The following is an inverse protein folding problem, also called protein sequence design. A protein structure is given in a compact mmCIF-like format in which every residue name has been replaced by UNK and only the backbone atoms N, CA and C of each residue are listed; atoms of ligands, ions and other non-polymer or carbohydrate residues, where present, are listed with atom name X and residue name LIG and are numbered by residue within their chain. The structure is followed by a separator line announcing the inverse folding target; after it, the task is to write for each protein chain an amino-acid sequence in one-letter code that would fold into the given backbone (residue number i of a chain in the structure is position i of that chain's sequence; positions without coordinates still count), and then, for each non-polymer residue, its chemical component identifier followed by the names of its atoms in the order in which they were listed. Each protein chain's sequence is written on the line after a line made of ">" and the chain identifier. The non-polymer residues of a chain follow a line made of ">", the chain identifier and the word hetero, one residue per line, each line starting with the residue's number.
data_IF_624325889861
#
_entry.id   IF_624325889861
#
_cell.length_a   1.000
_cell.length_b   1.000
_cell.length_c   1.000
_cell.angle_alpha   90.00
_cell.angle_beta   90.00
_cell.angle_gamma   90.00
#
_symmetry.space_group_name_H-M   'P 1'
#
loop_
_entity.id
_entity.type
_entity.pdbx_description
1 polymer ?
#
# COMPACT_ATOMS: atom_id res chain seq x y z
N UNK A 1 -22.90 10.18 -21.26
CA UNK A 1 -22.00 10.25 -20.28
C UNK A 1 -22.42 9.20 -19.21
N UNK A 2 -21.89 8.13 -18.20
CA UNK A 2 -22.45 7.83 -17.35
C UNK A 2 -23.00 8.53 -16.33
N UNK A 3 -23.73 8.56 -15.47
CA UNK A 3 -23.83 9.57 -14.59
C UNK A 3 -23.18 8.32 -12.99
N UNK A 4 -22.63 8.54 -12.41
CA UNK A 4 -22.68 8.01 -11.09
C UNK A 4 -22.96 8.26 -10.26
N UNK A 5 -24.25 7.84 -9.20
CA UNK A 5 -24.72 7.83 -8.15
C UNK A 5 -23.99 7.02 -7.22
N UNK A 6 -23.20 8.03 -5.58
CA UNK A 6 -23.55 7.15 -4.86
C UNK A 6 -24.27 8.14 -3.02
N UNK A 7 -24.08 7.30 -2.55
CA UNK A 7 -24.64 7.89 -1.11
C UNK A 7 -23.46 7.74 -0.49
N UNK A 8 -23.38 9.41 -0.20
CA UNK A 8 -22.63 9.95 0.74
C UNK A 8 -22.99 10.74 2.29
N UNK A 9 -21.98 10.84 3.42
CA UNK A 9 -21.93 10.70 4.59
C UNK A 9 -21.47 12.70 4.27
N UNK A 10 -21.97 13.66 4.82
CA UNK A 10 -21.64 14.94 4.73
C UNK A 10 -20.91 15.16 5.97
N UNK A 11 -19.61 15.09 6.13
CA UNK A 11 -18.46 15.75 7.29
C UNK A 11 -18.35 17.03 6.92
N UNK A 12 -18.32 17.72 8.18
CA UNK A 12 -17.83 19.11 8.53
C UNK A 12 -15.95 18.74 8.80
N UNK A 13 -15.25 19.01 8.42
CA UNK A 13 -13.53 19.18 8.57
C UNK A 13 -12.83 20.96 8.86
N UNK A 14 -12.67 20.28 10.46
CA UNK A 14 -12.00 22.30 11.06
C UNK A 14 -10.75 21.94 10.92
N UNK A 15 -10.01 22.95 9.86
CA UNK A 15 -8.73 23.10 10.18
C UNK A 15 -8.20 23.35 11.32
N UNK A 16 -7.11 22.47 12.22
CA UNK A 16 -6.76 22.63 13.55
C UNK A 16 -5.94 23.83 13.34
N UNK A 17 -5.04 24.87 12.55
CA UNK A 17 -4.77 26.15 12.31
C UNK A 17 -5.21 27.12 12.22
N UNK A 18 -6.34 27.11 11.42
CA UNK A 18 -6.49 28.32 10.75
C UNK A 18 -7.90 28.35 10.67
N UNK A 19 -8.85 27.76 11.57
CA UNK A 19 -10.48 28.05 11.95
C UNK A 19 -11.11 27.75 10.62
N UNK A 20 -10.56 27.28 9.46
CA UNK A 20 -10.70 27.14 7.96
C UNK A 20 -12.22 25.56 8.53
N UNK A 21 -13.21 25.88 7.65
CA UNK A 21 -13.88 24.66 7.92
C UNK A 21 -14.70 24.63 5.95
N UNK A 22 -14.65 23.38 6.04
CA UNK A 22 -15.00 22.46 5.02
C UNK A 22 -15.98 21.34 5.07
N UNK A 23 -16.93 20.85 3.90
CA UNK A 23 -17.69 19.91 3.94
C UNK A 23 -17.11 19.02 3.33
N UNK A 24 -16.81 17.92 3.76
CA UNK A 24 -16.06 16.95 2.53
C UNK A 24 -17.39 15.34 2.68
N UNK A 25 -17.44 15.04 1.30
CA UNK A 25 -18.66 13.44 1.14
C UNK A 25 -17.68 12.98 1.47
N UNK A 26 -18.13 12.41 2.41
CA UNK A 26 -17.61 10.62 2.66
C UNK A 26 -18.29 9.69 2.57
N UNK A 27 -17.62 8.07 1.83
CA UNK A 27 -19.14 7.38 2.11
C UNK A 27 -19.52 7.02 2.83
N UNK A 28 -21.24 6.40 3.52
CA UNK A 28 -21.29 6.38 4.53
C UNK A 28 -20.56 5.07 5.78
N UNK A 29 -20.19 4.53 5.49
CA UNK A 29 -18.89 3.56 6.22
C UNK A 29 -17.74 3.20 5.50
N UNK A 30 -16.94 3.31 6.30
CA UNK A 30 -15.55 2.90 5.63
C UNK A 30 -15.61 1.56 4.70
N UNK A 31 -16.31 0.79 5.56
CA UNK A 31 -16.75 -0.83 4.71
C UNK A 31 -17.17 -0.65 3.01
N UNK A 32 -18.73 -0.01 3.01
CA UNK A 32 -19.24 0.68 2.19
C UNK A 32 -18.73 1.44 0.94
N UNK A 33 -17.40 2.35 1.21
CA UNK A 33 -16.80 2.76 0.55
C UNK A 33 -15.16 2.16 0.15
N UNK A 34 -15.01 1.08 0.70
CA UNK A 34 -13.72 0.35 0.35
C UNK A 34 -14.11 -0.20 -0.41
N UNK A 35 -15.39 -1.07 -0.39
CA UNK A 35 -16.07 -2.14 -1.59
C UNK A 35 -16.27 -1.30 -2.79
N UNK A 36 -16.61 0.59 -2.81
CA UNK A 36 -17.25 1.30 -3.49
C UNK A 36 -16.09 1.09 -4.75
N UNK A 37 -15.30 1.57 -4.06
CA UNK A 37 -13.58 1.65 -4.36
C UNK A 37 -13.18 0.61 -5.42
N UNK A 38 -12.93 -0.30 -4.84
CA UNK A 38 -12.64 -1.64 -5.41
C UNK A 38 -13.59 -1.84 -6.58
N UNK A 39 -14.90 -1.58 -6.69
CA UNK A 39 -16.01 -1.85 -7.83
C UNK A 39 -15.34 -0.64 -8.74
N UNK A 40 -14.86 0.23 -8.35
CA UNK A 40 -14.63 1.25 -9.22
C UNK A 40 -13.58 1.19 -9.59
N UNK A 41 -12.34 0.77 -9.20
CA UNK A 41 -11.45 -0.01 -9.42
C UNK A 41 -11.44 -0.98 -10.88
N UNK A 42 -12.41 -1.95 -10.81
CA UNK A 42 -11.97 -2.85 -12.13
C UNK A 42 -12.93 -2.59 -12.75
N UNK A 43 -13.94 -1.38 -12.65
CA UNK A 43 -14.87 -1.30 -13.51
C UNK A 43 -14.77 0.38 -14.16
N UNK A 44 -13.77 1.17 -13.89
CA UNK A 44 -13.81 2.21 -14.47
C UNK A 44 -12.77 2.63 -15.66
N UNK A 45 -12.04 3.57 -16.76
CA UNK A 45 -11.28 3.53 -17.19
C UNK A 45 -9.77 4.33 -15.96
N UNK A 46 -8.93 3.89 -16.62
CA UNK A 46 -8.09 4.12 -15.75
C UNK A 46 -7.74 5.42 -15.04
N UNK A 47 -7.78 6.45 -16.19
CA UNK A 47 -7.64 7.37 -16.10
C UNK A 47 -8.81 8.44 -15.36
N UNK A 48 -10.83 7.82 -15.52
CA UNK A 48 -11.05 8.23 -14.67
C UNK A 48 -11.04 7.72 -13.43
N UNK A 49 -10.64 6.93 -13.14
CA UNK A 49 -10.36 6.38 -11.47
C UNK A 49 -9.05 7.01 -11.33
N UNK A 50 -8.11 7.20 -11.88
CA UNK A 50 -7.49 8.12 -11.44
C UNK A 50 -7.53 9.61 -11.03
N UNK A 51 -8.46 10.37 -11.90
CA UNK A 51 -8.86 11.21 -11.59
C UNK A 51 -10.10 10.94 -10.10
N UNK A 52 -10.56 10.44 -10.43
CA UNK A 52 -11.72 9.76 -8.73
C UNK A 52 -10.58 9.82 -7.44
N UNK A 53 -9.38 9.56 -8.00
CA UNK A 53 -8.56 8.91 -6.68
C UNK A 53 -7.92 9.80 -6.12
N UNK A 54 -7.63 11.28 -7.44
CA UNK A 54 -7.20 13.18 -7.00
C UNK A 54 -7.92 13.29 -6.00
N UNK A 55 -9.54 13.17 -6.62
CA UNK A 55 -10.40 13.92 -5.85
C UNK A 55 -10.52 13.24 -4.32
N UNK A 56 -10.70 12.18 -4.43
CA UNK A 56 -10.44 11.36 -2.63
C UNK A 56 -9.20 11.40 -2.02
N UNK A 57 -8.33 11.98 -2.50
CA UNK A 57 -7.02 11.81 -1.96
C UNK A 57 -6.90 12.45 -0.33
N UNK A 58 -7.37 13.71 0.01
CA UNK A 58 -7.52 14.03 1.14
C UNK A 58 -8.32 13.08 1.68
N UNK A 59 -9.32 12.69 1.77
CA UNK A 59 -10.38 11.38 1.76
C UNK A 59 -9.65 10.07 2.44
N UNK A 60 -8.69 9.74 1.20
CA UNK A 60 -8.05 8.56 1.41
C UNK A 60 -6.71 8.06 2.38
N UNK A 61 -6.46 10.05 2.69
CA UNK A 61 -5.65 9.61 3.62
C UNK A 61 -5.62 10.04 5.18
N UNK A 62 -7.24 10.03 5.06
CA UNK A 62 -7.77 10.63 6.71
C UNK A 62 -7.63 9.33 7.26
N UNK A 63 -8.56 9.65 8.55
CA UNK A 63 -8.29 7.97 9.59
C UNK A 63 -9.42 6.60 8.95
N UNK A 64 -10.21 7.07 7.91
CA UNK A 64 -11.45 5.99 7.75
C UNK A 64 -11.23 5.27 6.80
N UNK A 65 -9.87 5.21 5.78
CA UNK A 65 -9.97 4.29 4.74
C UNK A 65 -8.92 3.01 4.88
N UNK A 66 -8.55 2.82 5.76
CA UNK A 66 -7.85 1.14 5.85
C UNK A 66 -7.37 0.84 4.98
N UNK A 67 -7.67 -0.43 4.20
CA UNK A 67 -6.76 -0.76 2.97
C UNK A 67 -6.72 -0.12 1.85
N UNK A 68 -7.88 0.87 1.70
CA UNK A 68 -8.12 1.60 0.37
C UNK A 68 -7.23 2.72 0.14
N UNK A 69 -6.62 3.46 1.13
CA UNK A 69 -5.56 4.00 1.30
C UNK A 69 -4.50 3.95 0.40
N UNK A 70 -4.34 1.97 -0.19
CA UNK A 70 -3.24 1.42 -0.84
C UNK A 70 -3.56 2.68 -2.39
N UNK A 71 -4.46 2.77 -2.87
CA UNK A 71 -4.97 3.41 -3.95
C UNK A 71 -4.30 5.13 -3.90
N UNK A 72 -4.20 5.65 -3.18
CA UNK A 72 -3.46 7.23 -2.89
C UNK A 72 -1.85 6.73 -3.68
N UNK A 73 -1.41 6.12 -3.73
CA UNK A 73 -0.01 5.26 -4.29
C UNK A 73 0.02 5.70 -6.16
N UNK A 74 -1.72 5.65 -6.45
CA UNK A 74 -1.33 6.07 -7.60
C UNK A 74 -1.40 7.76 -8.01
N UNK A 75 -1.09 8.42 -7.20
CA UNK A 75 -0.74 10.15 -6.99
C UNK A 75 0.32 10.19 -6.76
N UNK A 76 1.07 10.91 -8.04
CA UNK A 76 2.22 11.01 -7.66
C UNK A 76 3.20 12.11 -6.93
N UNK A 77 1.98 12.67 -6.41
CA UNK A 77 2.24 13.76 -5.44
C UNK A 77 2.42 13.33 -3.98
N UNK A 78 1.73 12.05 -3.89
CA UNK A 78 1.26 11.62 -2.40
C UNK A 78 2.70 10.57 -2.34
N UNK A 79 2.83 9.75 -3.42
CA UNK A 79 4.37 9.37 -3.44
C UNK A 79 5.42 9.67 -3.50
N UNK A 80 5.52 11.06 -3.60
CA UNK A 80 6.38 11.84 -3.17
C UNK A 80 6.93 12.64 -2.46
N UNK A 81 5.99 12.86 -1.04
CA UNK A 81 5.80 13.17 -0.04
C UNK A 81 5.90 11.71 0.72
N UNK A 82 5.27 10.63 0.40
CA UNK A 82 5.97 9.03 1.74
C UNK A 82 7.13 9.24 1.19
N UNK A 83 7.75 9.50 -0.29
CA UNK A 83 9.78 8.61 -0.65
C UNK A 83 10.30 9.94 0.51
N UNK A 84 10.13 10.83 0.87
CA UNK A 84 10.95 12.06 1.46
C UNK A 84 10.92 11.62 2.79
N UNK A 85 9.75 10.80 3.30
CA UNK A 85 9.93 10.50 4.90
C UNK A 85 9.63 9.37 5.03
N UNK A 86 10.05 8.15 3.97
CA UNK A 86 10.56 6.39 4.55
C UNK A 86 11.15 6.45 5.57
N UNK A 87 11.00 5.68 6.96
CA UNK A 87 12.45 5.60 7.39
C UNK A 87 12.55 4.37 7.47
N UNK A 88 13.79 3.51 7.01
CA UNK A 88 14.33 2.20 7.52
C UNK A 88 13.90 1.74 8.64
N UNK A 89 13.56 0.67 8.87
CA UNK A 89 13.35 -0.49 9.90
C UNK A 89 14.29 -1.12 10.11
N UNK A 90 15.66 -1.40 11.05
CA UNK A 90 16.46 -2.18 10.71
C UNK A 90 16.31 -3.32 11.76
N UNK A 91 17.19 -4.67 11.92
CA UNK A 91 16.79 -5.70 12.77
C UNK A 91 17.99 -5.28 13.62
N UNK A 92 18.75 -4.53 13.48
CA UNK A 92 19.87 -4.05 13.91
C UNK A 92 20.95 -2.74 13.65
N UNK A 93 21.10 -1.66 14.46
CA UNK A 93 21.83 -0.67 13.75
C UNK A 93 22.80 -0.64 13.02
N UNK A 94 23.43 -1.99 13.35
CA UNK A 94 24.97 -1.81 12.77
C UNK A 94 24.98 -2.83 10.99
N UNK A 95 23.59 -2.75 10.70
CA UNK A 95 23.16 -3.43 9.44
C UNK A 95 23.06 -2.57 8.81
N UNK A 96 23.87 -2.54 7.28
CA UNK A 96 23.98 -1.69 6.17
C UNK A 96 22.60 -1.10 5.85
N UNK A 97 22.48 0.20 5.65
CA UNK A 97 21.59 1.03 5.75
C UNK A 97 21.10 0.77 4.08
N UNK A 98 19.47 0.35 3.55
CA UNK A 98 18.77 0.30 2.26
C UNK A 98 18.19 1.54 1.62
N UNK A 99 18.24 2.40 0.93
CA UNK A 99 17.35 2.94 0.35
C UNK A 99 16.50 2.05 -0.68
N UNK A 100 15.24 2.06 0.20
CA UNK A 100 13.55 1.87 -0.53
C UNK A 100 13.71 2.12 -1.92
N UNK A 101 13.27 0.83 -3.21
CA UNK A 101 13.12 1.39 -4.46
C UNK A 101 12.08 1.98 -4.81
N UNK A 102 11.49 2.26 -3.90
CA UNK A 102 10.31 3.22 -4.17
C UNK A 102 10.67 4.82 -4.35
N UNK A 103 11.95 4.95 -3.47
CA UNK A 103 12.53 6.11 -3.43
C UNK A 103 13.90 6.41 -4.25
N UNK A 104 14.33 5.16 -5.10
CA UNK A 104 15.22 5.48 -5.43
C UNK A 104 14.89 5.10 -6.95
N UNK A 105 13.72 4.59 -7.30
CA UNK A 105 13.24 4.72 -8.82
C UNK A 105 11.86 5.79 -9.24
N UNK A 106 12.07 6.64 -8.01
CA UNK A 106 10.75 7.27 -7.95
C UNK A 106 10.18 8.25 -9.41
N UNK A 107 10.86 7.96 -10.99
CA UNK A 107 10.76 8.70 -11.67
C UNK A 107 9.75 7.64 -12.49
N UNK A 108 9.56 6.60 -12.07
CA UNK A 108 8.57 5.35 -13.06
C UNK A 108 7.68 5.53 -11.41
N UNK A 109 6.34 5.86 -12.12
CA UNK A 109 5.39 5.79 -10.87
C UNK A 109 4.31 4.39 -11.19
N UNK A 110 3.56 4.16 -10.23
CA UNK A 110 2.58 3.69 -10.42
C UNK A 110 1.18 4.29 -10.66
N UNK A 111 0.91 4.57 -12.16
CA UNK A 111 -0.38 5.44 -12.70
C UNK A 111 -1.22 4.24 -13.01
N UNK A 112 -0.93 3.04 -12.97
CA UNK A 112 -1.71 1.78 -13.39
C UNK A 112 -2.46 0.85 -12.10
N UNK A 113 -3.20 0.63 -12.24
CA UNK A 113 -3.47 -0.89 -11.24
C UNK A 113 -4.21 -2.08 -11.80
N UNK A 114 -4.27 -2.93 -10.94
CA UNK A 114 -5.03 -4.13 -11.62
C UNK A 114 -5.60 -4.56 -10.28
N UNK A 115 -6.89 -4.95 -10.15
CA UNK A 115 -7.11 -5.72 -8.94
C UNK A 115 -7.31 -7.22 -9.32
N UNK A 116 -6.35 -7.85 -8.36
CA UNK A 116 -6.79 -8.89 -8.31
C UNK A 116 -7.75 -9.97 -7.32
N UNK A 117 -8.71 -10.38 -8.54
CA UNK A 117 -9.67 -11.12 -8.09
C UNK A 117 -9.62 -12.20 -6.76
N UNK A 118 -10.55 -12.90 -6.28
CA UNK A 118 -10.42 -13.47 -5.13
C UNK A 118 -9.67 -14.79 -6.27
N UNK A 119 -8.83 -16.23 -5.17
CA UNK A 119 -8.54 -17.15 -5.98
C UNK A 119 -9.41 -18.05 -6.58
N UNK A 120 -10.47 -18.37 -5.56
CA UNK A 120 -11.80 -19.28 -6.91
C UNK A 120 -11.83 -18.58 -7.51
N UNK A 121 -12.40 -17.45 -8.38
CA UNK A 121 -12.54 -16.81 -9.35
C UNK A 121 -11.56 -16.58 -10.22
N UNK A 122 -9.99 -16.77 -9.80
CA UNK A 122 -8.92 -16.19 -11.04
C UNK A 122 -7.99 -17.80 -11.94
N UNK A 123 -8.68 -17.41 -12.87
CA UNK A 123 -8.59 -18.83 -14.12
C UNK A 123 -7.34 -18.99 -15.05
N UNK A 124 -6.78 -17.30 -14.98
CA UNK A 124 -5.36 -17.52 -16.11
C UNK A 124 -4.47 -16.73 -15.06
N UNK A 125 -3.60 -16.92 -14.90
CA UNK A 125 -2.36 -15.99 -14.63
C UNK A 125 -1.90 -15.24 -15.52
N UNK A 126 -1.02 -13.93 -14.89
CA UNK A 126 -0.97 -12.64 -15.84
C UNK A 126 0.48 -12.63 -15.62
N UNK A 127 1.27 -12.06 -16.40
CA UNK A 127 2.22 -11.42 -16.29
C UNK A 127 2.94 -10.25 -15.75
N UNK A 128 4.01 -10.34 -15.20
CA UNK A 128 4.42 -9.33 -14.48
C UNK A 128 4.45 -7.90 -14.96
N UNK A 129 3.46 -6.92 -14.60
CA UNK A 129 4.26 -5.55 -14.74
C UNK A 129 5.09 -4.46 -13.95
N UNK A 130 5.91 -4.06 -14.69
CA UNK A 130 6.57 -3.28 -13.82
C UNK A 130 5.44 -1.85 -13.02
N UNK A 131 5.91 -1.17 -11.95
CA UNK A 131 5.39 -0.25 -11.65
C UNK A 131 3.57 -0.01 -11.73
N UNK A 132 2.76 -1.35 -11.71
CA UNK A 132 1.52 -1.09 -11.69
C UNK A 132 0.77 -1.80 -10.06
N UNK A 133 0.38 -1.09 -9.73
CA UNK A 133 -0.41 -1.89 -8.12
C UNK A 133 -1.19 -2.18 -7.99
N UNK A 134 -0.75 -3.66 -7.82
CA UNK A 134 -1.42 -4.88 -7.33
C UNK A 134 -2.44 -4.66 -6.32
N UNK A 135 -4.02 -4.70 -6.48
CA UNK A 135 -4.22 -4.50 -5.87
C UNK A 135 -5.40 -5.51 -4.85
N UNK A 136 -5.12 -6.87 -4.32
CA UNK A 136 -6.25 -7.75 -3.97
C UNK A 136 -7.57 -7.04 -3.70
N UNK A 137 -8.39 -8.17 -3.92
CA UNK A 137 -9.89 -7.69 -3.53
C UNK A 137 -10.15 -8.69 -2.64
N UNK A 138 -9.67 -9.88 -2.34
CA UNK A 138 -9.63 -10.29 -0.97
C UNK A 138 -9.81 -9.62 0.55
N UNK A 139 -10.68 -9.09 1.17
CA UNK A 139 -10.06 -8.45 1.97
C UNK A 139 -8.75 -9.01 3.25
N UNK A 140 -8.76 -10.54 3.28
CA UNK A 140 -8.02 -11.26 3.76
C UNK A 140 -6.81 -11.38 3.05
N UNK A 141 -6.13 -11.09 2.21
CA UNK A 141 -5.18 -11.07 1.23
C UNK A 141 -4.24 -11.59 2.42
N UNK A 142 -3.03 -12.10 2.30
CA UNK A 142 -2.05 -12.59 3.12
C UNK A 142 -0.91 -11.20 3.08
N UNK A 143 -0.46 -10.82 4.25
CA UNK A 143 1.11 -10.16 4.26
C UNK A 143 0.58 -8.69 4.14
N UNK A 144 0.05 -8.33 3.43
CA UNK A 144 0.52 -6.61 2.58
C UNK A 144 -1.44 -6.34 2.12
N UNK A 145 -1.89 -5.20 1.90
CA UNK A 145 -2.95 -4.48 1.41
C UNK A 145 -2.77 -4.43 -0.31
N UNK A 146 -1.74 -4.21 -0.23
CA UNK A 146 -1.23 -4.25 -2.35
C UNK A 146 0.20 -4.16 -2.25
N UNK A 147 0.66 -4.24 -3.59
CA UNK A 147 1.92 -4.13 -3.86
C UNK A 147 2.58 -3.97 -5.32
N UNK A 148 3.83 -3.90 -5.52
CA UNK A 148 3.98 -3.10 -7.02
C UNK A 148 5.57 -4.12 -7.19
N UNK A 149 5.70 -4.54 -8.54
CA UNK A 149 7.27 -4.83 -8.49
C UNK A 149 8.05 -3.33 -9.61
N UNK A 150 8.97 -3.10 -9.23
CA UNK A 150 10.43 -2.16 -9.39
C UNK A 150 11.04 -3.15 -10.15
N UNK A 151 11.35 -2.27 -11.52
CA UNK A 151 12.40 -2.93 -12.57
C UNK A 151 13.81 -2.43 -12.05
N UNK A 152 14.27 -2.75 -11.03
CA UNK A 152 15.66 -3.19 -10.12
C UNK A 152 16.57 -4.71 -10.37
N UNK A 153 17.77 -4.60 -10.22
CA UNK A 153 18.30 -5.45 -10.35
C UNK A 153 18.98 -6.00 -8.71
N UNK A 154 18.77 -7.02 -7.98
CA UNK A 154 17.45 -7.62 -8.54
C UNK A 154 16.10 -6.86 -8.34
N UNK A 155 15.12 -7.65 -9.12
CA UNK A 155 13.83 -7.28 -8.97
C UNK A 155 13.71 -6.98 -7.87
N UNK A 156 12.73 -5.95 -7.89
CA UNK A 156 11.95 -5.75 -6.27
C UNK A 156 10.77 -5.69 -6.07
N UNK A 157 9.56 -6.60 -5.24
CA UNK A 157 8.49 -6.39 -4.98
C UNK A 157 8.46 -5.51 -3.90
N UNK A 158 7.71 -4.70 -3.76
CA UNK A 158 7.37 -3.61 -2.91
C UNK A 158 5.89 -3.66 -2.82
N UNK A 159 5.81 -4.35 -0.89
CA UNK A 159 4.32 -4.44 -0.35
C UNK A 159 4.16 -3.46 0.23
N UNK A 160 2.99 -2.82 0.10
CA UNK A 160 1.99 -1.78 1.23
C UNK A 160 1.40 -2.22 1.98
N UNK A 161 1.45 -2.26 3.24
CA UNK A 161 0.77 -2.36 4.22
C UNK A 161 0.09 -1.37 5.05
N UNK A 162 -0.92 -1.21 5.19
CA UNK A 162 -1.92 -0.33 5.93
C UNK A 162 -2.01 -0.78 7.22
N UNK A 163 -1.11 0.08 8.41
CA UNK A 163 -1.39 -0.35 9.22
C UNK A 163 -2.05 1.15 10.35
N UNK A 164 -3.22 0.58 11.30
CA UNK A 164 -3.95 1.48 11.83
C UNK A 164 -3.03 1.38 13.70
N UNK A 165 -2.42 0.53 13.40
CA UNK A 165 -1.71 -0.13 15.25
C UNK A 165 -0.36 -0.27 14.88
N UNK A 166 0.43 -0.25 16.18
CA UNK A 166 1.96 0.29 16.26
C UNK A 166 2.94 -1.08 15.77
N UNK A 167 1.99 -2.28 15.67
CA UNK A 167 3.26 -3.23 15.20
C UNK A 167 1.86 -4.57 14.96
N UNK A 168 2.15 -5.65 14.01
CA UNK A 168 1.99 -6.41 13.86
C UNK A 168 2.55 -7.79 13.56
N UNK A 169 2.27 -8.99 14.57
CA UNK A 169 2.61 -9.88 13.98
C UNK A 169 2.63 -10.63 12.93
N UNK A 170 3.93 -10.84 11.98
CA UNK A 170 3.98 -11.52 10.96
C UNK A 170 4.09 -12.99 11.53
N UNK A 171 3.75 -14.38 10.81
CA UNK A 171 3.97 -15.40 10.77
C UNK A 171 4.59 -16.11 9.63
N UNK A 172 5.65 -17.23 9.86
CA UNK A 172 6.14 -18.03 9.04
C UNK A 172 4.97 -18.51 8.07
N UNK A 173 3.49 -18.58 8.19
CA UNK A 173 2.60 -19.31 7.27
C UNK A 173 1.98 -18.08 6.49
N UNK A 174 1.80 -16.88 7.20
CA UNK A 174 1.22 -15.95 6.27
C UNK A 174 2.10 -15.23 5.08
N UNK A 175 3.60 -15.45 5.38
CA UNK A 175 4.57 -15.35 4.21
C UNK A 175 4.62 -16.13 3.56
N UNK A 176 4.48 -17.39 3.53
CA UNK A 176 4.36 -18.48 2.91
C UNK A 176 3.01 -18.89 2.22
N UNK A 177 1.62 -17.95 2.83
CA UNK A 177 0.39 -18.07 1.91
C UNK A 177 0.92 -16.68 1.27
N UNK A 178 1.60 -15.98 1.61
CA UNK A 178 1.61 -14.74 0.66
C UNK A 178 2.29 -15.30 -0.64
N UNK A 179 3.39 -16.00 -0.75
CA UNK A 179 4.31 -16.76 -1.99
C UNK A 179 2.93 -17.86 -2.55
N UNK A 180 2.39 -18.20 -2.11
CA UNK A 180 1.87 -19.16 -2.68
C UNK A 180 0.40 -18.63 -3.52
N UNK A 181 0.20 -17.31 -2.92
CA UNK A 181 -0.84 -16.46 -3.87
C UNK A 181 -0.21 -16.10 -5.04
N UNK A 182 0.87 -15.26 -4.96
CA UNK A 182 1.94 -15.06 -6.38
C UNK A 182 1.81 -15.74 -7.35
N UNK A 183 2.29 -16.84 -6.44
CA UNK A 183 2.67 -17.88 -7.59
C UNK A 183 1.20 -18.67 -8.30
N UNK A 184 0.07 -18.53 -7.53
CA UNK A 184 -1.05 -18.78 -8.49
C UNK A 184 -1.57 -17.36 -8.99
N UNK A 185 -0.55 -16.50 -9.00
CA UNK A 185 -1.12 -15.15 -9.86
C UNK A 185 -0.62 -14.85 -10.95
N UNK A 186 0.82 -15.24 -10.84
CA UNK A 186 1.27 -14.73 -11.73
C UNK A 186 2.11 -16.18 -12.94
N UNK A 187 2.74 -15.55 -14.00
CA UNK A 187 3.68 -16.30 -15.07
C UNK A 187 4.90 -16.53 -14.63
N UNK A 188 5.74 -17.83 -14.56
CA UNK A 188 7.01 -17.71 -14.54
C UNK A 188 7.49 -17.46 -12.84
N UNK A 189 6.49 -17.32 -11.82
CA UNK A 189 6.63 -16.78 -10.64
C UNK A 189 8.33 -17.87 -10.04
N UNK A 190 8.06 -18.88 -10.48
CA UNK A 190 9.42 -19.97 -9.99
C UNK A 190 10.72 -19.41 -10.09
N UNK A 191 10.57 -18.49 -10.81
CA UNK A 191 12.07 -18.26 -12.07
C UNK A 191 12.05 -17.24 -11.80
N UNK A 192 11.00 -15.91 -11.18
CA UNK A 192 10.98 -14.61 -10.99
C UNK A 192 11.50 -14.65 -9.42
N UNK A 193 10.96 -15.59 -8.68
CA UNK A 193 11.05 -15.84 -7.16
C UNK A 193 13.03 -15.78 -6.62
N UNK A 194 13.22 -16.48 -7.03
CA UNK A 194 14.60 -17.19 -7.01
C UNK A 194 16.10 -16.07 -6.74
N UNK A 195 15.91 -14.57 -7.38
CA UNK A 195 16.59 -13.29 -6.78
C UNK A 195 15.62 -12.19 -6.84
N UNK A 196 14.42 -12.16 -5.78
CA UNK A 196 13.35 -11.25 -5.78
C UNK A 196 13.79 -10.87 -4.84
N UNK A 197 14.72 -9.39 -4.61
CA UNK A 197 14.27 -8.44 -3.12
C UNK A 197 12.49 -8.20 -3.14
N UNK A 198 12.62 -7.98 -1.30
CA UNK A 198 11.44 -7.66 -0.87
C UNK A 198 11.11 -6.33 -0.12
N UNK A 199 10.62 -5.47 -0.02
CA UNK A 199 10.48 -3.98 0.53
C UNK A 199 9.45 -3.99 1.02
N UNK A 200 9.36 -3.73 2.36
CA UNK A 200 7.67 -4.31 2.70
C UNK A 200 7.50 -2.25 3.74
N UNK A 201 6.61 -1.68 2.97
CA UNK A 201 6.05 -0.07 3.63
C UNK A 201 5.05 -0.29 4.39
N UNK A 202 5.63 -0.21 5.46
CA UNK A 202 3.93 0.39 6.74
C UNK A 202 3.54 1.65 6.44
N UNK A 203 2.26 1.68 5.80
CA UNK A 203 2.10 2.87 6.40
C UNK A 203 0.72 3.41 6.95
N UNK A 204 1.30 4.21 7.90
CA UNK A 204 0.89 4.20 9.51
C UNK A 204 -0.09 5.49 9.27
N UNK A 205 -1.05 5.93 10.05
CA UNK A 205 -1.90 6.95 10.52
C UNK A 205 -1.41 7.65 11.51
N UNK A 206 -1.66 9.12 11.47
CA UNK A 206 -0.57 10.13 12.01
C UNK A 206 -1.07 9.91 13.97
N UNK A 207 -2.21 9.44 13.74
CA UNK A 207 -3.03 8.68 15.00
C UNK A 207 -2.42 8.18 15.82
N UNK A 208 -2.07 6.76 14.98
CA UNK A 208 -1.47 5.50 15.27
C UNK A 208 0.01 5.77 16.06
N UNK A 209 0.21 4.90 17.11
CA UNK A 209 1.48 4.93 17.42
C UNK A 209 2.83 4.07 16.54
N UNK A 210 3.67 5.08 16.47
CA UNK A 210 4.44 5.27 14.90
C UNK A 210 5.68 3.73 15.56
N UNK A 211 5.47 2.87 14.67
CA UNK A 211 6.04 1.82 14.58
C UNK A 211 7.98 2.21 14.31
N UNK A 212 8.60 1.56 16.13
CA UNK A 212 10.02 2.28 15.54
C UNK A 212 10.75 0.78 15.50
N UNK A 213 10.47 -0.27 15.34
CA UNK A 213 11.15 -1.41 15.70
C UNK A 213 10.90 -2.15 14.42
N UNK A 214 11.89 -2.91 14.10
CA UNK A 214 11.73 -4.37 12.92
C UNK A 214 10.93 -5.66 13.36
N UNK A 215 9.90 -5.46 12.34
CA UNK A 215 8.67 -6.58 12.61
C UNK A 215 9.76 -7.83 12.12
N UNK A 216 9.60 -8.40 13.37
CA UNK A 216 9.70 -10.06 13.41
C UNK A 216 9.09 -11.01 12.67
N UNK A 217 9.29 -12.08 11.94
CA UNK A 217 8.47 -12.94 11.46
C UNK A 217 8.60 -14.32 12.20
N UNK A 218 7.06 -14.85 13.25
CA UNK A 218 7.06 -15.44 14.01
C UNK A 218 6.94 -16.80 13.35
N UNK A 219 7.26 -18.43 14.18
CA UNK A 219 6.99 -19.38 13.90
C UNK A 219 5.43 -19.65 13.89
N UNK A 220 4.91 -20.59 13.10
CA UNK A 220 3.76 -20.80 12.70
C UNK A 220 3.66 -22.37 13.52
N UNK A 221 2.51 -23.21 14.25
CA UNK A 221 2.33 -24.16 14.15
C UNK A 221 1.93 -24.81 13.64
N UNK A 222 1.44 -24.45 12.07
CA UNK A 222 1.17 -25.12 10.98
C UNK A 222 2.00 -25.51 10.17
N UNK A 223 3.23 -25.30 10.33
CA UNK A 223 4.59 -25.10 9.39
C UNK A 223 5.79 -26.47 10.38
N UNK A 224 6.44 -26.90 9.39
CA UNK A 224 7.68 -27.98 10.06
C UNK A 224 8.37 -26.65 10.67
N UNK A 225 9.72 -27.31 11.68
CA UNK A 225 10.49 -26.41 12.47
C UNK A 225 11.35 -25.81 10.98
N UNK A 226 12.01 -26.82 9.98
CA UNK A 226 12.58 -26.10 8.87
C UNK A 226 12.11 -25.56 7.78
N UNK A 227 10.84 -25.73 7.78
CA UNK A 227 9.87 -24.34 6.50
C UNK A 227 9.98 -23.13 7.44
N UNK A 228 9.48 -23.26 9.06
CA UNK A 228 9.78 -21.78 10.26
C UNK A 228 11.13 -21.33 9.68
N UNK A 229 11.72 -21.80 9.65
CA UNK A 229 13.43 -21.78 9.73
C UNK A 229 14.09 -20.88 8.24
N UNK A 230 13.72 -21.62 7.27
CA UNK A 230 13.69 -21.38 6.22
C UNK A 230 13.00 -20.24 6.12
N UNK A 231 12.02 -19.67 6.53
CA UNK A 231 10.74 -18.53 6.38
C UNK A 231 11.65 -17.28 7.25
N UNK A 232 11.99 -17.50 8.24
CA UNK A 232 12.52 -16.51 8.72
C UNK A 232 13.65 -16.31 8.49
N UNK A 233 14.37 -16.77 8.23
CA UNK A 233 15.85 -16.50 7.89
C UNK A 233 15.95 -15.81 6.72
N UNK A 234 14.90 -15.82 5.50
CA UNK A 234 14.48 -15.49 4.44
C UNK A 234 13.51 -14.01 4.59
N UNK A 235 12.94 -13.75 5.89
CA UNK A 235 12.39 -12.19 6.46
C UNK A 235 13.18 -11.62 6.79
N UNK A 236 14.56 -12.20 7.76
CA UNK A 236 15.25 -11.58 8.07
C UNK A 236 16.70 -10.90 7.47
N UNK A 237 16.67 -11.63 6.37
CA UNK A 237 17.97 -11.57 5.39
C UNK A 237 17.75 -10.94 3.88
N UNK A 238 16.31 -11.05 3.96
CA UNK A 238 16.33 -10.36 2.05
C UNK A 238 14.89 -9.75 2.30
N UNK A 239 13.92 -9.60 3.50
CA UNK A 239 12.56 -8.17 3.59
C UNK A 239 13.53 -7.34 4.27
N UNK A 240 13.79 -6.17 3.49
CA UNK A 240 13.89 -4.73 3.62
C UNK A 240 12.63 -4.16 4.51
N UNK A 241 12.44 -3.53 5.65
CA UNK A 241 11.16 -2.48 6.47
C UNK A 241 10.86 -1.48 6.24
N UNK A 242 10.39 -0.51 5.52
CA UNK A 242 10.26 0.63 5.97
C UNK A 242 8.81 0.89 6.45
N UNK A 243 8.99 2.61 7.07
CA UNK A 243 7.79 2.94 8.09
C UNK A 243 7.40 4.39 7.04
N UNK A 244 6.25 4.86 7.28
CA UNK A 244 6.21 5.89 7.23
C UNK A 244 4.41 6.39 7.83
N UNK A 245 4.62 7.54 8.21
CA UNK A 245 3.55 8.35 8.75
C UNK A 245 2.79 8.82 8.18
N UNK A 246 1.34 9.00 7.62
CA UNK A 246 1.30 9.83 6.39
C UNK A 246 0.13 10.66 7.71
N UNK A 247 0.64 11.88 7.40
CA UNK A 247 -0.03 13.20 8.20
C UNK A 247 -0.76 14.40 6.69
N UNK A 248 -1.56 15.27 7.30
CA UNK A 248 -2.56 15.54 6.93
C UNK A 248 -1.53 16.73 5.70
N UNK A 249 -0.63 17.32 6.48
CA UNK A 249 0.43 17.71 5.61
C UNK A 249 0.80 17.61 4.25
N UNK A 250 0.85 16.10 4.47
CA UNK A 250 1.30 15.53 2.85
C UNK A 250 0.02 15.77 1.56
N UNK A 251 -0.81 16.17 2.62
CA UNK A 251 -2.00 16.62 1.46
C UNK A 251 -1.38 18.06 1.23
N UNK A 252 -1.50 18.72 1.51
CA UNK A 252 -1.01 20.47 1.32
C UNK A 252 0.61 20.95 0.54
N UNK A 253 1.23 19.98 0.91
CA UNK A 253 2.72 20.13 0.49
C UNK A 253 2.95 20.26 -1.16
N UNK A 254 1.54 20.13 -1.70
CA UNK A 254 1.90 20.41 -3.24
C UNK A 254 0.90 21.52 -3.76
N UNK A 255 0.34 21.72 -2.65
CA UNK A 255 -0.91 23.37 -3.61
C UNK A 255 0.00 24.23 -3.43
N UNK A 256 -0.02 24.85 -4.97
CA UNK A 256 0.67 26.18 -5.05
C UNK A 256 -0.13 26.81 -4.34
N UNK A 257 0.25 27.67 -3.55
CA UNK A 257 -0.39 29.23 -2.93
C UNK A 257 -1.63 29.59 -3.78
N UNK A 258 -2.26 29.45 -3.17
CA UNK A 258 -3.74 30.23 -3.54
C UNK A 258 -3.48 31.85 -3.63
N UNK A 259 -3.50 32.22 -4.37
CA UNK A 259 -3.56 33.26 -4.97
C UNK A 259 -4.19 34.10 -3.94
N UNK A 260 -3.99 34.83 -3.15
CA UNK A 260 -5.25 35.74 -2.18
C UNK A 260 -5.14 37.18 -3.37
N UNK A 261 -6.81 36.68 -4.11
CA UNK A 261 -7.67 37.68 -4.35
C UNK A 261 -7.47 38.85 -3.22
N UNK A 262 -7.02 39.64 -3.68
CA UNK A 262 -6.99 40.81 -2.63
C UNK A 262 -8.32 41.93 -3.25
#
# INVERSE_FOLDING_TARGET
>A
MKVLYWLARVVRVRGKTSGSEFFSNLPVSAHLGNKTLFKSAKLMQQVDFNLLISWLKDYLISENFGRCTVFAFLNGSFVSAIERRLRELRPSPQSQSHRCALAVYSQERSTRHHVLPPLEHFSERIDVEFWVLYTPWAANFPLVDGFFFVKSNPMTLVGLRMATAGGHHTTTSTVRQFTECLAAYFNGWEELSRDLSWEIIYVQHANSTPMNDWQKCNDSANLTEVENREIAAFWEEKVHQYQVTVTAEMCWENRLPEVSDN
#
